data_IF_130157761012
#
_entry.id   IF_130157761012
#
_cell.length_a   1.000
_cell.length_b   1.000
_cell.length_c   1.000
_cell.angle_alpha   90.00
_cell.angle_beta   90.00
_cell.angle_gamma   90.00
#
_symmetry.space_group_name_H-M   'P 1'
#
loop_
_entity.id
_entity.type
_entity.pdbx_description
1 polymer ?
#
# COMPACT_ATOMS: atom_id res chain seq x y z
N UNK A 1 -9.21 -8.50 -23.07
CA UNK A 1 -9.84 -9.00 -22.16
C UNK A 1 -9.12 -8.17 -20.93
N UNK A 2 -8.04 -8.51 -19.94
CA UNK A 2 -7.69 -7.80 -18.82
C UNK A 2 -7.67 -6.09 -18.94
N UNK A 3 -6.71 -5.44 -20.55
CA UNK A 3 -6.59 -4.01 -20.41
C UNK A 3 -8.26 -3.74 -20.80
N UNK A 4 -8.69 -4.29 -21.35
CA UNK A 4 -10.15 -4.10 -21.76
C UNK A 4 -11.04 -3.33 -21.01
N UNK A 5 -11.33 -4.41 -19.46
CA UNK A 5 -11.35 -4.17 -18.71
C UNK A 5 -11.27 -3.11 -17.79
N UNK A 6 -10.07 -2.86 -17.74
CA UNK A 6 -9.26 -1.89 -17.25
C UNK A 6 -9.66 -0.70 -17.81
N UNK A 7 -9.47 -0.51 -19.11
CA UNK A 7 -10.31 0.57 -20.02
C UNK A 7 -11.39 0.81 -19.57
N UNK A 8 -12.39 0.17 -19.77
CA UNK A 8 -14.12 0.55 -19.51
C UNK A 8 -14.10 1.09 -17.93
N UNK A 9 -13.51 0.19 -17.14
CA UNK A 9 -13.64 0.87 -15.91
C UNK A 9 -13.27 2.06 -15.62
N UNK A 10 -12.21 2.73 -16.14
CA UNK A 10 -11.04 3.79 -16.56
C UNK A 10 -12.24 4.43 -16.56
N UNK A 11 -13.09 4.39 -18.40
CA UNK A 11 -13.22 5.47 -19.14
C UNK A 11 -14.80 5.66 -18.53
N UNK A 12 -14.99 4.90 -17.02
CA UNK A 12 -16.63 5.19 -16.76
C UNK A 12 -16.33 6.16 -15.30
N UNK A 13 -15.08 5.64 -14.31
CA UNK A 13 -14.73 6.42 -13.34
C UNK A 13 -14.12 7.47 -13.68
N UNK A 14 -13.25 8.13 -14.43
CA UNK A 14 -12.89 9.45 -14.90
C UNK A 14 -13.56 9.60 -16.28
N UNK A 15 -15.02 10.13 -16.61
CA UNK A 15 -16.03 10.16 -17.14
C UNK A 15 -15.28 11.74 -17.35
N UNK A 16 -15.73 13.37 -16.52
CA UNK A 16 -15.58 14.10 -16.80
C UNK A 16 -14.44 14.78 -15.92
N UNK A 17 -13.23 13.70 -15.86
CA UNK A 17 -11.66 14.38 -15.23
C UNK A 17 -10.94 14.96 -16.53
N UNK A 18 -10.51 16.12 -16.34
CA UNK A 18 -9.62 16.69 -17.06
C UNK A 18 -8.42 15.59 -17.97
N UNK A 19 -7.78 14.34 -16.86
CA UNK A 19 -6.86 14.17 -17.03
C UNK A 19 -7.50 12.71 -17.59
N UNK A 20 -8.63 12.69 -18.34
CA UNK A 20 -9.39 11.31 -18.33
C UNK A 20 -7.93 10.46 -19.59
N UNK A 21 -7.78 11.16 -20.88
CA UNK A 21 -7.18 10.86 -21.79
C UNK A 21 -5.68 10.64 -21.74
N UNK A 22 -4.95 10.67 -20.40
CA UNK A 22 -3.75 10.29 -19.90
C UNK A 22 -3.74 9.22 -19.46
N UNK A 23 -5.00 9.00 -18.72
CA UNK A 23 -5.20 7.67 -17.99
C UNK A 23 -4.83 6.73 -18.82
N UNK A 24 -5.79 6.65 -19.52
CA UNK A 24 -6.54 5.93 -21.26
C UNK A 24 -5.28 5.67 -21.51
N UNK A 25 -4.61 6.61 -21.86
CA UNK A 25 -3.15 6.67 -22.86
C UNK A 25 -2.52 5.52 -22.03
N UNK A 26 -1.55 5.53 -20.68
CA UNK A 26 -1.38 5.14 -19.77
C UNK A 26 -1.65 3.78 -19.52
N UNK A 27 -2.75 2.99 -19.58
CA UNK A 27 -3.60 2.09 -19.79
C UNK A 27 -2.97 1.27 -20.42
N UNK A 28 -3.30 1.83 -22.01
CA UNK A 28 -3.09 1.80 -23.08
C UNK A 28 -1.58 1.26 -23.52
N UNK A 29 -0.72 1.85 -22.38
CA UNK A 29 1.11 1.35 -22.73
C UNK A 29 0.97 0.41 -22.08
N UNK A 30 0.37 -0.08 -21.03
CA UNK A 30 1.27 -1.16 -20.14
C UNK A 30 1.63 -2.23 -20.96
N UNK A 31 2.54 -2.92 -21.01
CA UNK A 31 3.22 -4.26 -22.00
C UNK A 31 2.75 -5.26 -20.87
N UNK A 32 1.22 -5.78 -21.23
CA UNK A 32 0.74 -7.42 -20.45
C UNK A 32 1.16 -8.29 -21.86
N UNK A 33 2.78 -9.06 -21.49
CA UNK A 33 3.25 -9.85 -22.19
C UNK A 33 2.08 -10.84 -22.32
N UNK A 34 1.11 -11.59 -23.61
CA UNK A 34 -0.09 -12.20 -23.77
C UNK A 34 0.27 -13.63 -22.70
N UNK A 35 1.32 -14.45 -23.17
CA UNK A 35 1.88 -15.57 -22.69
C UNK A 35 2.20 -15.28 -21.43
N UNK A 36 2.47 -14.80 -20.86
CA UNK A 36 2.79 -14.45 -18.98
C UNK A 36 1.48 -14.29 -18.42
N UNK A 37 0.70 -13.21 -19.29
CA UNK A 37 -1.03 -12.76 -18.75
C UNK A 37 -1.73 -14.06 -18.49
N UNK A 38 -1.59 -14.96 -19.60
CA UNK A 38 -2.23 -16.24 -19.82
C UNK A 38 -1.78 -17.65 -18.91
N UNK A 39 -0.44 -16.94 -18.76
CA UNK A 39 0.32 -18.14 -17.70
C UNK A 39 -0.17 -17.90 -16.24
N UNK A 40 -0.43 -16.71 -16.17
CA UNK A 40 -0.85 -16.40 -14.95
C UNK A 40 -1.95 -16.52 -14.36
N UNK A 41 -3.15 -16.01 -15.37
CA UNK A 41 -4.02 -16.81 -15.60
C UNK A 41 -4.64 -17.49 -15.35
N UNK A 42 -4.23 -18.46 -15.62
CA UNK A 42 -4.01 -20.27 -15.53
C UNK A 42 -3.43 -20.63 -14.20
N UNK A 43 -2.86 -20.09 -13.70
CA UNK A 43 -2.40 -20.54 -12.69
C UNK A 43 -3.04 -19.90 -11.64
N UNK A 44 -3.53 -18.54 -11.60
CA UNK A 44 -4.29 -18.22 -10.90
C UNK A 44 -5.72 -19.00 -10.64
N UNK A 45 -6.08 -19.34 -12.19
CA UNK A 45 -7.17 -20.10 -12.21
C UNK A 45 -7.19 -21.51 -11.14
N UNK A 46 -6.02 -22.36 -11.48
CA UNK A 46 -6.38 -23.63 -10.64
C UNK A 46 -6.19 -23.10 -9.04
N UNK A 47 -5.11 -22.34 -8.82
CA UNK A 47 -4.97 -21.81 -7.65
C UNK A 47 -6.52 -20.92 -6.71
N UNK A 48 -7.70 -20.21 -8.27
CA UNK A 48 -8.76 -19.91 -7.18
C UNK A 48 -10.04 -21.13 -7.00
N UNK A 49 -9.49 -22.35 -6.96
CA UNK A 49 -10.27 -23.01 -7.08
C UNK A 49 -10.35 -23.91 -5.53
N UNK A 50 -8.84 -23.56 -4.84
CA UNK A 50 -8.67 -23.71 -3.21
C UNK A 50 -9.88 -22.58 -2.32
N UNK A 51 -10.37 -23.30 -1.25
CA UNK A 51 -11.32 -22.06 -0.53
C UNK A 51 -10.47 -20.69 -0.13
N UNK A 52 -9.33 -20.61 0.05
CA UNK A 52 -8.49 -20.29 0.91
C UNK A 52 -7.53 -19.32 0.16
N UNK A 53 -6.71 -19.81 -0.98
CA UNK A 53 -6.31 -18.90 -1.90
C UNK A 53 -7.13 -17.78 -2.88
N UNK A 54 -8.26 -17.94 -3.53
CA UNK A 54 -9.45 -16.80 -3.89
C UNK A 54 -8.72 -15.54 -3.20
N UNK A 55 -8.87 -15.73 -1.26
CA UNK A 55 -8.94 -14.87 -0.41
C UNK A 55 -7.28 -13.94 -1.07
N UNK A 56 -5.82 -15.00 -1.11
CA UNK A 56 -4.44 -14.51 -0.97
C UNK A 56 -4.53 -13.47 -1.90
N UNK A 57 -4.81 -14.14 -3.16
CA UNK A 57 -4.64 -13.26 -4.72
C UNK A 57 -5.66 -12.12 -4.47
N UNK A 58 -6.69 -11.78 -3.97
CA UNK A 58 -7.54 -10.88 -3.54
C UNK A 58 -6.68 -9.92 -2.86
N UNK A 59 -5.65 -10.22 -2.13
CA UNK A 59 -4.68 -9.10 -1.39
C UNK A 59 -3.87 -8.43 -2.36
N UNK A 60 -3.04 -9.56 -3.37
CA UNK A 60 -2.09 -9.20 -3.66
C UNK A 60 -2.27 -8.17 -5.10
N UNK A 61 -3.95 -8.64 -5.32
CA UNK A 61 -4.44 -7.73 -6.46
C UNK A 61 -5.13 -6.20 -5.80
N UNK A 62 -5.06 -6.19 -4.85
CA UNK A 62 -5.90 -4.84 -4.13
C UNK A 62 -4.28 -3.92 -3.65
N UNK A 63 -3.47 -4.69 -3.42
CA UNK A 63 -2.45 -3.90 -2.53
C UNK A 63 -1.28 -3.36 -4.06
N UNK A 64 -1.25 -4.26 -5.31
CA UNK A 64 -0.59 -3.84 -6.30
C UNK A 64 -1.48 -2.79 -6.60
N UNK A 65 -3.02 -2.66 -6.92
CA UNK A 65 -3.93 -1.59 -7.49
C UNK A 65 -3.56 -0.53 -6.80
N UNK A 66 -3.87 -0.36 -5.62
CA UNK A 66 -3.52 0.46 -4.77
C UNK A 66 -2.02 1.50 -4.61
N UNK A 67 -1.00 0.53 -5.19
CA UNK A 67 0.46 1.06 -5.10
C UNK A 67 0.76 1.32 -6.70
N UNK A 68 -0.97 1.17 -7.96
CA UNK A 68 -0.90 1.55 -9.03
C UNK A 68 -1.86 3.14 -8.94
N UNK A 69 -2.87 3.05 -8.47
CA UNK A 69 -3.53 4.12 -7.69
C UNK A 69 -2.86 5.13 -7.62
N UNK A 70 -1.88 4.88 -6.17
CA UNK A 70 -0.50 5.99 -5.80
C UNK A 70 0.32 6.34 -7.21
N UNK A 71 0.49 5.72 -8.02
CA UNK A 71 1.00 5.98 -9.22
C UNK A 71 0.68 6.47 -10.07
N UNK A 72 -0.52 6.87 -10.41
CA UNK A 72 -1.53 7.36 -11.59
C UNK A 72 -2.06 8.53 -10.55
N UNK A 73 -2.79 8.51 -9.55
CA UNK A 73 -2.94 9.89 -8.79
C UNK A 73 -2.08 11.08 -8.59
N UNK A 74 -1.70 11.83 -9.94
CA UNK A 74 -0.94 12.38 -10.36
C UNK A 74 -1.18 13.77 -9.13
N UNK A 75 -0.89 13.74 -8.65
CA UNK A 75 -1.04 15.30 -7.27
C UNK A 75 0.21 15.95 -7.13
N UNK A 76 1.10 15.76 -8.32
CA UNK A 76 2.62 16.46 -8.31
C UNK A 76 2.37 18.51 -8.20
N UNK A 77 1.03 18.99 -8.45
CA UNK A 77 0.82 20.25 -8.41
C UNK A 77 0.39 20.43 -7.09
N UNK A 78 -0.18 19.37 -6.54
CA UNK A 78 -0.01 20.15 -4.61
C UNK A 78 0.99 20.06 -3.21
N UNK A 79 1.66 18.47 -4.37
CA UNK A 79 2.94 18.11 -3.84
C UNK A 79 4.06 18.64 -3.51
N UNK A 80 4.83 18.89 -4.52
CA UNK A 80 5.67 19.74 -5.15
C UNK A 80 5.86 20.89 -4.27
N UNK A 81 4.80 22.20 -4.17
CA UNK A 81 4.56 23.13 -3.22
C UNK A 81 4.97 22.80 -1.97
N UNK A 82 3.84 21.62 -1.75
CA UNK A 82 3.91 21.30 0.07
C UNK A 82 5.62 20.81 0.22
N UNK A 83 6.19 20.28 -0.77
CA UNK A 83 7.33 19.93 -0.17
C UNK A 83 8.25 20.93 -0.11
N UNK A 84 8.34 21.69 -1.41
CA UNK A 84 9.41 22.68 -1.37
C UNK A 84 9.27 23.84 0.11
N UNK A 85 7.52 23.86 0.75
CA UNK A 85 7.42 24.67 1.52
C UNK A 85 7.80 24.27 2.64
N UNK A 86 7.85 22.85 3.45
CA UNK A 86 8.20 21.87 4.13
C UNK A 86 9.88 22.23 4.02
N UNK A 87 10.28 22.01 2.80
CA UNK A 87 12.43 22.15 2.83
C UNK A 87 12.66 22.95 2.75
N UNK A 88 12.06 24.51 2.25
CA UNK A 88 12.11 25.96 3.08
C UNK A 88 12.28 26.03 4.51
N UNK A 89 11.50 25.79 5.15
CA UNK A 89 11.54 26.23 6.58
C UNK A 89 12.52 25.32 7.47
N UNK A 90 13.12 24.10 6.40
CA UNK A 90 14.23 23.21 7.13
C UNK A 90 15.24 23.30 6.74
N UNK A 91 15.70 24.19 5.60
CA UNK A 91 16.61 24.42 5.04
C UNK A 91 17.89 25.23 5.27
N UNK A 92 17.50 25.98 6.56
CA UNK A 92 18.48 26.66 7.49
C UNK A 92 17.90 26.51 9.23
N UNK A 93 19.50 26.33 9.57
CA UNK A 93 18.72 26.05 11.27
C UNK A 93 17.93 27.21 11.69
N UNK A 94 18.42 28.68 11.36
CA UNK A 94 17.88 29.76 12.33
C UNK A 94 16.33 29.65 11.40
N UNK A 95 16.41 29.17 10.03
CA UNK A 95 14.82 29.41 9.62
C UNK A 95 13.79 28.21 10.78
N UNK A 96 14.03 27.32 10.52
CA UNK A 96 13.49 26.28 11.48
C UNK A 96 13.18 26.47 13.10
N UNK A 97 14.11 27.61 13.34
CA UNK A 97 14.12 27.66 14.90
C UNK A 97 13.21 29.05 15.25
N UNK A 98 13.26 29.48 13.78
CA UNK A 98 11.87 30.79 13.73
C UNK A 98 10.78 30.28 13.67
N UNK A 99 10.37 29.27 12.76
CA UNK A 99 9.32 28.27 12.53
C UNK A 99 9.09 27.87 14.08
N UNK A 100 9.79 27.34 14.66
CA UNK A 100 9.40 26.90 15.77
C UNK A 100 9.10 27.47 17.01
N UNK A 101 9.91 28.88 17.20
CA UNK A 101 8.87 29.87 18.41
C UNK A 101 7.45 30.28 18.17
N UNK A 102 7.51 30.55 15.76
CA UNK A 102 5.99 30.57 15.74
C UNK A 102 5.13 29.81 16.43
N UNK A 103 5.31 28.74 16.12
CA UNK A 103 4.62 27.33 16.67
C UNK A 103 4.28 27.62 18.18
N UNK A 104 5.48 27.79 18.44
CA UNK A 104 5.17 27.87 20.46
C UNK A 104 4.40 29.53 20.81
N UNK A 105 4.50 30.26 19.81
CA UNK A 105 3.55 31.22 20.03
C UNK A 105 1.90 31.55 19.52
N UNK A 106 2.19 30.80 18.48
CA UNK A 106 0.30 30.47 18.29
C UNK A 106 -0.46 29.51 18.33
N UNK A 107 0.21 28.02 18.55
CA UNK A 107 -0.05 26.63 18.80
C UNK A 107 0.26 25.96 19.52
N UNK A 108 0.38 25.98 20.63
CA UNK A 108 0.77 25.82 21.71
C UNK A 108 0.61 24.51 22.13
N UNK A 109 1.10 23.34 21.70
CA UNK A 109 0.84 21.79 22.36
C UNK A 109 0.59 20.97 20.15
N UNK A 110 1.68 22.09 19.34
CA UNK A 110 1.23 21.37 18.11
C UNK A 110 2.86 20.63 18.38
N UNK A 111 3.22 19.86 17.55
CA UNK A 111 4.80 19.44 17.04
C UNK A 111 5.79 20.15 16.00
N UNK A 112 6.54 19.32 15.67
CA UNK A 112 7.33 20.51 14.17
C UNK A 112 6.70 19.69 12.59
N UNK A 113 7.26 20.59 12.28
CA UNK A 113 6.99 19.98 10.98
C UNK A 113 7.81 18.27 10.69
N UNK A 114 7.00 17.25 9.57
CA UNK A 114 7.70 15.95 9.45
C UNK A 114 8.73 16.51 8.01
N UNK A 115 9.92 15.75 7.85
CA UNK A 115 10.89 15.84 6.88
C UNK A 115 10.03 14.94 5.96
N UNK A 116 10.23 15.40 4.84
CA UNK A 116 9.44 14.50 3.50
C UNK A 116 10.86 13.59 3.15
N UNK A 117 10.76 12.04 3.91
CA UNK A 117 11.82 10.92 3.43
C UNK A 117 10.61 9.71 1.77
N UNK A 118 11.01 10.05 1.19
CA UNK A 118 10.48 9.14 -0.29
C UNK A 118 10.11 8.09 -0.15
N UNK A 119 9.80 7.66 0.98
CA UNK A 119 10.49 6.26 0.82
C UNK A 119 8.66 5.46 1.24
N UNK A 120 7.63 5.86 1.37
CA UNK A 120 6.28 5.40 1.11
C UNK A 120 4.85 6.53 1.31
N UNK A 121 4.40 6.08 0.12
CA UNK A 121 2.91 6.95 0.13
C UNK A 121 2.48 7.19 1.61
N UNK A 122 2.33 6.10 2.45
CA UNK A 122 2.07 6.40 4.03
C UNK A 122 2.68 7.47 4.97
N UNK A 123 3.65 8.11 4.31
CA UNK A 123 4.67 8.92 4.99
C UNK A 123 3.92 10.68 4.39
N UNK A 124 3.61 9.95 3.15
CA UNK A 124 2.97 11.50 2.72
C UNK A 124 2.07 11.95 3.02
N UNK A 125 1.09 10.94 3.74
CA UNK A 125 -0.19 11.55 4.81
C UNK A 125 0.23 12.05 5.52
N UNK A 126 0.89 11.54 6.87
CA UNK A 126 1.40 12.28 7.98
C UNK A 126 2.17 13.52 7.71
N UNK A 127 2.83 13.78 6.54
CA UNK A 127 3.09 15.43 6.49
C UNK A 127 1.83 16.01 5.56
N UNK A 128 1.05 15.46 4.84
CA UNK A 128 -0.04 16.21 4.85
C UNK A 128 -0.98 17.03 5.85
N UNK A 129 -0.96 15.93 6.63
CA UNK A 129 -1.65 16.43 7.66
C UNK A 129 -1.35 16.99 8.90
N UNK A 130 -0.04 16.77 8.77
CA UNK A 130 0.65 17.92 9.80
C UNK A 130 0.77 19.03 8.97
N UNK A 131 1.21 19.11 7.95
CA UNK A 131 0.89 20.69 6.90
C UNK A 131 -0.30 21.16 6.64
N UNK A 132 -1.30 20.52 7.13
CA UNK A 132 -3.09 21.02 6.80
C UNK A 132 -2.99 21.51 8.31
N UNK A 133 -2.19 20.77 9.52
CA UNK A 133 -2.92 20.96 11.04
C UNK A 133 -2.19 22.43 11.18
N UNK A 134 -1.14 23.08 10.64
CA UNK A 134 -0.26 23.88 10.97
C UNK A 134 -0.33 24.90 9.57
N UNK A 135 -1.74 24.73 8.78
CA UNK A 135 -1.49 25.73 7.48
C UNK A 135 -1.51 27.20 7.54
N UNK A 136 -2.39 27.61 9.15
CA UNK A 136 -2.17 29.04 9.32
C UNK A 136 -1.01 29.78 9.65
N UNK A 137 -0.06 28.85 10.41
CA UNK A 137 1.43 29.11 10.91
C UNK A 137 2.34 29.21 9.81
N UNK A 138 1.90 27.98 8.82
CA UNK A 138 3.08 27.83 7.76
C UNK A 138 2.92 29.20 7.10
N UNK A 139 1.17 29.70 6.28
CA UNK A 139 1.45 31.10 5.96
C UNK A 139 1.58 32.14 6.37
N UNK A 140 1.50 32.47 7.55
CA UNK A 140 1.91 33.81 8.36
C UNK A 140 3.53 33.72 8.20
N UNK A 141 4.10 32.23 8.43
CA UNK A 141 5.54 32.22 8.21
C UNK A 141 6.58 32.45 6.69
N UNK A 142 5.44 32.17 5.81
CA UNK A 142 5.94 32.33 4.58
C UNK A 142 5.48 33.52 4.39
N UNK A 143 4.79 34.58 4.65
CA UNK A 143 4.38 35.76 4.08
C UNK A 143 5.38 36.51 4.86
N UNK A 144 6.11 36.44 5.85
CA UNK A 144 6.87 37.19 7.03
C UNK A 144 8.24 37.25 6.24
N UNK A 145 8.64 36.53 5.48
CA UNK A 145 9.56 35.97 4.45
C UNK A 145 9.75 36.63 3.05
N UNK A 146 8.77 37.20 2.60
CA UNK A 146 7.94 37.32 0.80
C UNK A 146 8.19 36.63 0.38
N UNK A 147 8.12 35.65 0.32
CA UNK A 147 8.20 34.09 0.01
C UNK A 147 6.64 33.43 -0.58
N UNK A 148 7.35 32.57 -1.67
CA UNK A 148 5.85 32.37 -2.61
C UNK A 148 4.94 31.33 -2.16
N UNK A 149 3.75 32.11 -2.04
CA UNK A 149 2.51 31.82 -1.37
C UNK A 149 1.29 31.00 -2.01
N UNK A 150 1.49 31.16 -3.53
CA UNK A 150 0.39 30.49 -4.43
C UNK A 150 -0.21 29.29 -4.12
N UNK A 151 -0.06 28.55 -3.31
CA UNK A 151 -0.58 27.35 -2.90
C UNK A 151 -1.85 27.89 -2.05
N UNK A 152 -1.27 29.15 -1.10
CA UNK A 152 -2.59 29.54 0.17
C UNK A 152 -3.45 30.11 -0.44
N UNK A 153 -2.69 31.04 -2.02
CA UNK A 153 -3.93 31.86 -2.36
C UNK A 153 -5.07 31.71 -3.76
N UNK A 154 -4.86 30.26 -3.95
CA UNK A 154 -5.59 29.27 -4.64
C UNK A 154 -6.73 28.52 -3.79
N UNK A 155 -8.01 29.33 -4.04
CA UNK A 155 -9.08 28.09 -3.62
C UNK A 155 -9.01 26.68 -4.26
N UNK A 156 -8.46 26.64 -5.26
CA UNK A 156 -8.72 25.33 -6.08
C UNK A 156 -7.62 24.44 -5.59
N UNK A 157 -6.31 25.16 -4.89
CA UNK A 157 -5.27 24.20 -4.67
C UNK A 157 -5.62 23.93 -3.17
N UNK A 158 -6.18 24.59 -2.59
CA UNK A 158 -7.08 24.19 -0.97
C UNK A 158 -7.99 22.72 -1.22
N UNK A 159 -8.59 22.99 -2.26
CA UNK A 159 -9.10 21.72 -2.18
C UNK A 159 -8.80 21.01 -3.10
N UNK A 160 -7.94 20.94 -3.66
CA UNK A 160 -6.94 19.76 -4.24
C UNK A 160 -5.86 19.11 -2.87
N UNK A 161 -6.06 20.15 -2.23
CA UNK A 161 -4.92 19.62 -0.83
C UNK A 161 -5.85 18.94 0.23
N UNK A 162 -6.97 19.40 0.38
CA UNK A 162 -7.85 18.83 1.30
C UNK A 162 -8.55 17.35 0.75
N UNK A 163 -8.58 17.32 -0.95
CA UNK A 163 -8.98 16.06 -1.39
C UNK A 163 -7.91 15.06 -0.79
N UNK A 164 -6.83 15.17 -1.24
CA UNK A 164 -5.62 14.16 -1.35
C UNK A 164 -5.03 14.07 -0.06
N UNK A 165 -5.44 15.00 1.08
CA UNK A 165 -5.76 14.21 2.32
C UNK A 165 -6.68 13.27 2.69
N UNK A 166 -7.98 13.86 2.09
CA UNK A 166 -9.15 12.65 2.43
C UNK A 166 -9.07 11.49 2.15
N UNK A 167 -8.31 11.33 0.43
CA UNK A 167 -7.86 9.78 -0.19
C UNK A 167 -6.76 9.39 0.26
N UNK A 168 -5.98 10.06 0.62
CA UNK A 168 -4.98 9.32 1.41
C UNK A 168 -5.14 8.83 2.93
N UNK A 169 -6.21 9.30 3.46
CA UNK A 169 -6.38 8.74 4.73
C UNK A 169 -7.29 7.84 4.55
N UNK A 170 -8.22 7.21 3.46
CA UNK A 170 -8.76 6.62 3.36
C UNK A 170 -8.12 5.23 2.93
N UNK A 171 -6.99 5.38 1.63
CA UNK A 171 -6.12 4.56 1.60
C UNK A 171 -5.67 3.59 2.84
N UNK A 172 -5.10 4.82 3.60
CA UNK A 172 -4.22 4.30 5.21
C UNK A 172 -5.44 3.53 6.18
N UNK A 173 -6.52 3.91 5.82
CA UNK A 173 -7.31 2.81 6.63
C UNK A 173 -7.61 1.42 6.18
N UNK A 174 -8.16 1.80 4.51
CA UNK A 174 -7.82 0.56 3.83
C UNK A 174 -6.78 -0.26 4.30
N UNK A 175 -5.75 0.32 3.98
CA UNK A 175 -4.42 -0.63 4.07
C UNK A 175 -4.06 -1.38 5.54
N UNK A 176 -4.78 -0.53 6.59
CA UNK A 176 -4.35 -1.17 8.06
C UNK A 176 -5.33 -2.12 8.41
N UNK A 177 -6.73 -1.88 7.88
CA UNK A 177 -7.53 -3.10 7.84
C UNK A 177 -7.14 -4.42 7.10
N UNK A 178 -6.43 -4.16 5.70
CA UNK A 178 -6.05 -4.99 4.95
C UNK A 178 -4.91 -5.67 5.49
N UNK A 179 -3.82 -5.53 6.62
CA UNK A 179 -2.61 -5.74 7.25
C UNK A 179 -2.82 -6.09 8.34
N UNK A 180 -3.75 -5.75 9.26
CA UNK A 180 -4.38 -6.89 10.25
C UNK A 180 -5.61 -7.71 10.14
N UNK A 181 -5.88 -7.71 9.01
CA UNK A 181 -6.70 -8.97 8.21
C UNK A 181 -5.53 -10.45 8.03
N UNK A 182 -4.56 -9.55 7.52
CA UNK A 182 -3.54 -10.56 7.13
C UNK A 182 -2.76 -11.54 8.32
N UNK A 183 -2.07 -10.12 8.85
CA UNK A 183 -1.65 -10.87 9.91
C UNK A 183 -2.69 -11.86 10.97
N UNK A 184 -4.03 -11.54 11.10
CA UNK A 184 -4.89 -12.64 11.67
C UNK A 184 -5.17 -13.49 10.93
N UNK A 185 -5.11 -13.84 9.79
CA UNK A 185 -5.37 -14.37 8.34
C UNK A 185 -4.01 -15.29 8.40
N UNK A 186 -3.18 -15.14 8.54
CA UNK A 186 -1.96 -15.96 8.82
C UNK A 186 -1.40 -15.80 10.04
N UNK A 187 -1.78 -15.58 10.98
CA UNK A 187 -1.21 -15.74 12.44
C UNK A 187 -0.58 -16.99 12.87
N UNK A 188 -0.93 -18.14 12.18
CA UNK A 188 -0.44 -19.90 12.60
C UNK A 188 0.39 -20.03 11.76
N UNK A 189 0.67 -19.35 10.77
CA UNK A 189 2.40 -19.31 9.93
C UNK A 189 3.16 -19.28 10.76
N UNK A 190 3.50 -18.49 11.86
CA UNK A 190 3.92 -18.69 13.14
C UNK A 190 4.66 -19.89 13.32
N UNK A 191 3.91 -20.76 12.86
CA UNK A 191 3.72 -22.13 13.99
C UNK A 191 4.35 -22.91 12.82
N UNK A 192 4.90 -22.27 11.28
CA UNK A 192 6.01 -23.10 10.18
C UNK A 192 6.79 -22.37 10.13
N UNK A 193 7.65 -21.73 11.42
CA UNK A 193 8.44 -20.62 11.24
C UNK A 193 9.97 -22.00 11.44
N UNK A 194 9.64 -23.46 12.52
CA UNK A 194 10.67 -24.35 12.60
C UNK A 194 10.58 -25.08 11.16
N UNK A 195 9.90 -24.79 10.52
CA UNK A 195 9.90 -25.52 9.18
C UNK A 195 10.78 -24.37 8.19
N UNK A 196 9.95 -23.12 8.18
CA UNK A 196 11.15 -22.11 7.63
C UNK A 196 12.68 -22.05 7.93
N UNK A 197 12.83 -22.11 9.00
CA UNK A 197 14.34 -22.16 9.69
C UNK A 197 15.24 -23.85 9.41
N UNK A 198 14.52 -24.63 9.21
CA UNK A 198 15.59 -25.67 8.74
C UNK A 198 15.21 -26.29 7.23
N UNK A 199 14.65 -25.76 6.27
CA UNK A 199 14.84 -25.24 5.06
C UNK A 199 15.98 -24.27 4.36
N UNK A 200 16.09 -23.59 5.57
CA UNK A 200 17.13 -21.96 5.52
C UNK A 200 18.05 -22.64 6.20
N UNK A 201 18.31 -24.05 7.27
CA UNK A 201 19.31 -24.34 7.48
C UNK A 201 19.47 -25.97 8.12
N UNK A 202 19.27 -27.24 6.66
CA UNK A 202 19.04 -28.05 6.90
C UNK A 202 19.95 -29.26 8.24
N UNK A 203 20.89 -28.12 8.72
CA UNK A 203 21.71 -29.21 9.57
C UNK A 203 21.16 -28.79 10.99
N UNK A 204 20.64 -28.15 11.31
CA UNK A 204 19.94 -27.72 12.71
C UNK A 204 19.25 -28.44 13.50
N UNK A 205 19.35 -28.53 14.88
CA UNK A 205 18.54 -29.68 15.41
C UNK A 205 16.91 -29.31 15.52
N UNK A 206 15.95 -29.97 14.90
CA UNK A 206 14.92 -29.70 14.56
C UNK A 206 14.13 -30.58 15.67
N UNK A 207 13.53 -30.41 16.54
CA UNK A 207 12.25 -31.61 17.22
C UNK A 207 11.30 -31.94 16.45
N UNK A 208 11.32 -33.44 15.51
CA UNK A 208 10.65 -33.59 14.73
C UNK A 208 9.26 -33.58 14.09
N UNK A 209 8.91 -34.48 16.05
CA UNK A 209 7.80 -34.16 16.78
C UNK A 209 7.26 -33.64 17.25
N UNK A 210 6.97 -32.79 17.83
CA UNK A 210 7.02 -31.45 17.71
C UNK A 210 6.34 -30.38 16.99
N UNK A 211 7.04 -30.68 15.67
CA UNK A 211 6.59 -30.01 14.70
C UNK A 211 5.55 -30.31 13.66
N UNK A 212 5.49 -31.89 13.55
CA UNK A 212 4.37 -32.66 13.31
C UNK A 212 3.42 -32.50 14.01
N UNK A 213 3.50 -31.91 15.22
CA UNK A 213 1.92 -32.04 15.83
C UNK A 213 1.69 -30.47 15.38
N UNK A 214 2.40 -29.65 15.46
CA UNK A 214 2.09 -28.15 15.07
C UNK A 214 1.76 -28.04 13.92
N UNK A 215 2.30 -29.05 13.10
CA UNK A 215 1.81 -29.04 11.52
C UNK A 215 0.18 -29.46 11.29
N UNK A 216 0.21 -30.76 12.16
CA UNK A 216 -1.20 -31.35 12.19
C UNK A 216 -2.35 -30.57 12.75
N UNK A 217 -1.85 -29.63 14.00
CA UNK A 217 -3.26 -28.70 14.47
C UNK A 217 -3.31 -27.30 13.13
N UNK A 218 -2.18 -26.64 12.87
CA UNK A 218 -2.20 -26.08 11.66
C UNK A 218 -3.24 -26.15 10.54
N UNK A 219 -2.86 -27.45 9.72
CA UNK A 219 -2.97 -27.54 9.36
C UNK A 219 -4.80 -28.45 9.04
N UNK A 220 -4.98 -29.03 10.57
CA UNK A 220 -6.31 -29.85 10.66
C UNK A 220 -5.66 -31.40 10.18
N UNK A 221 -5.21 -31.81 9.67
CA UNK A 221 -4.82 -33.12 9.43
C UNK A 221 -5.11 -33.99 10.50
N UNK A 222 -5.96 -34.58 10.28
CA UNK A 222 -6.94 -36.04 11.00
C UNK A 222 -5.33 -36.97 10.89
N UNK A 223 -4.81 -37.29 12.21
CA UNK A 223 -3.74 -38.14 12.36
C UNK A 223 -4.82 -39.68 11.61
N UNK A 224 -4.38 -39.95 10.02
CA UNK A 224 -4.12 -41.51 9.47
C UNK A 224 -3.87 -42.21 10.54
N UNK A 225 -4.79 -42.37 11.99
CA UNK A 225 -4.58 -43.86 12.46
C UNK A 225 -5.59 -44.89 11.71
N UNK A 226 -4.64 -45.34 11.04
CA UNK A 226 -4.99 -46.70 10.62
C UNK A 226 -3.81 -47.00 9.50
N UNK A 227 -3.14 -47.98 10.08
CA UNK A 227 -2.01 -48.70 9.61
C UNK A 227 -2.79 -49.80 8.08
N UNK A 228 -2.01 -50.01 7.42
CA UNK A 228 -2.23 -50.95 6.70
C UNK A 228 -2.51 -50.52 5.19
N UNK A 229 -2.09 -50.09 4.29
CA UNK A 229 -1.69 -51.03 2.88
C UNK A 229 -0.82 -50.04 1.16
N UNK A 230 0.21 -50.19 1.31
CA UNK A 230 0.68 -50.33 -0.04
C UNK A 230 0.32 -49.13 -1.15
N UNK A 231 1.19 -48.68 -1.77
CA UNK A 231 1.64 -47.69 -2.33
C UNK A 231 1.17 -48.68 -3.77
N UNK A 232 -0.17 -48.32 -4.38
CA UNK A 232 -0.60 -48.97 -5.81
C UNK A 232 -0.89 -47.31 -6.08
N UNK A 233 0.17 -47.27 -6.92
CA UNK A 233 -0.43 -46.27 -8.97
C UNK A 233 -1.68 -46.75 -9.16
N UNK A 234 -2.47 -45.44 -9.44
CA UNK A 234 -3.64 -46.57 -10.68
C UNK A 234 -3.61 -44.95 -10.69
N UNK A 235 -3.05 -44.07 -12.01
CA UNK A 235 -4.00 -44.74 -13.51
C UNK A 235 -5.58 -44.46 -13.62
N UNK A 236 -5.55 -43.54 -14.38
CA UNK A 236 -6.85 -43.50 -14.80
C UNK A 236 -8.69 -43.25 -13.96
N UNK A 237 -8.99 -41.93 -14.17
CA UNK A 237 -10.78 -42.41 -14.60
C UNK A 237 -10.81 -40.49 -15.09
N UNK A 238 -11.59 -41.39 -16.27
CA UNK A 238 -12.29 -40.11 -16.95
C UNK A 238 -13.90 -40.11 -16.29
N UNK A 239 -14.78 -38.98 -16.41
CA UNK A 239 -15.44 -39.24 -16.98
C UNK A 239 -15.86 -37.16 -16.77
#
# INVERSE_FOLDING_TARGET
MVKEEMTAVADTLFREHKSKTEILSAIADVQLGAYTVALRVSALSIDLADPYFPKIVKYHCTIHRQAVCAKVMRFDHVMAPVIKIINSIHAKANQHRSFKLLLQDLSPGHSDLLLHTEVKWLSRRKILHRFCLLLNEIEAFMESREEDTTLYSDAEGLLDLAFLIDTTDILNQVNGQLQAWFEDRFKDFDKLDPCVAFMDNPFMELDITEISEKMAETFHCQSCENGDRGYKSSESCSA
#
